data_IF_389156105581
#
_entry.id   IF_389156105581
#
_cell.length_a   1.000
_cell.length_b   1.000
_cell.length_c   1.000
_cell.angle_alpha   90.00
_cell.angle_beta   90.00
_cell.angle_gamma   90.00
#
_symmetry.space_group_name_H-M   'P 1'
#
loop_
_entity.id
_entity.type
_entity.pdbx_description
1 polymer ?
#
# COMPACT_ATOMS: atom_id res chain seq x y z
N UNK A 1 15.79 -31.46 -14.11
CA UNK A 1 14.83 -32.22 -12.74
C UNK A 1 16.16 -31.31 -11.99
N UNK A 2 15.47 -30.18 -10.84
CA UNK A 2 16.35 -29.90 -9.78
C UNK A 2 16.92 -30.13 -8.64
N UNK A 3 16.27 -31.75 -8.44
CA UNK A 3 17.01 -32.86 -7.61
C UNK A 3 17.72 -33.71 -8.18
N UNK A 4 18.92 -33.97 -7.92
CA UNK A 4 19.26 -35.27 -8.26
C UNK A 4 19.85 -35.94 -6.90
N UNK A 5 19.67 -37.40 -7.38
CA UNK A 5 20.31 -38.74 -6.46
C UNK A 5 21.81 -38.32 -6.46
N UNK A 6 22.23 -38.61 -5.23
CA UNK A 6 23.67 -39.42 -5.05
C UNK A 6 23.71 -40.89 -4.67
N UNK A 7 25.11 -41.39 -4.88
CA UNK A 7 25.53 -42.53 -4.63
C UNK A 7 25.01 -43.04 -3.49
N UNK A 8 25.13 -42.37 -2.53
CA UNK A 8 24.59 -43.11 -1.25
C UNK A 8 23.33 -42.63 -0.40
N UNK A 9 22.91 -42.94 -1.42
CA UNK A 9 20.83 -42.63 -1.36
C UNK A 9 20.91 -41.52 -0.44
N UNK A 10 21.27 -40.46 -0.54
CA UNK A 10 21.06 -38.92 -0.46
C UNK A 10 20.55 -38.32 -1.64
N UNK A 11 20.02 -36.93 -1.46
CA UNK A 11 19.44 -36.21 -2.40
C UNK A 11 20.05 -35.06 -2.50
N UNK A 12 20.41 -33.86 -3.41
CA UNK A 12 20.58 -32.97 -4.00
C UNK A 12 19.68 -32.09 -4.47
N UNK A 13 19.30 -31.02 -3.53
CA UNK A 13 18.33 -29.95 -4.38
C UNK A 13 19.63 -28.58 -4.98
N UNK A 14 19.55 -28.56 -6.34
CA UNK A 14 20.65 -27.83 -7.05
C UNK A 14 19.65 -26.90 -7.95
N UNK A 15 18.81 -25.57 -7.27
CA UNK A 15 17.83 -24.59 -8.06
C UNK A 15 18.43 -23.54 -8.09
N UNK A 16 18.38 -22.34 -9.02
CA UNK A 16 18.13 -21.26 -9.11
C UNK A 16 16.75 -20.15 -9.17
N UNK A 17 16.08 -19.99 -7.74
CA UNK A 17 14.39 -19.65 -8.36
C UNK A 17 14.79 -18.76 -8.62
N UNK A 18 15.26 -17.66 -9.18
CA UNK A 18 14.84 -16.70 -9.89
C UNK A 18 15.87 -16.56 -11.03
N UNK A 19 16.47 -18.27 -11.82
CA UNK A 19 16.50 -18.29 -13.17
C UNK A 19 18.08 -18.08 -12.86
N UNK A 20 18.42 -17.98 -14.55
CA UNK A 20 20.28 -18.66 -14.50
C UNK A 20 21.07 -17.50 -13.92
N UNK A 21 20.93 -16.29 -13.70
CA UNK A 21 21.39 -15.20 -13.17
C UNK A 21 20.93 -15.25 -11.41
N UNK A 22 19.95 -15.94 -10.74
CA UNK A 22 19.37 -16.01 -9.72
C UNK A 22 20.52 -16.65 -9.06
N UNK A 23 20.38 -16.58 -7.80
CA UNK A 23 21.27 -17.25 -6.19
C UNK A 23 21.28 -18.09 -6.27
N UNK A 24 22.20 -19.20 -6.69
CA UNK A 24 22.29 -21.26 -6.48
C UNK A 24 21.92 -21.07 -4.98
N UNK A 25 20.75 -21.79 -4.74
CA UNK A 25 20.91 -22.64 -3.44
C UNK A 25 20.98 -23.91 -3.65
N UNK A 26 22.18 -24.74 -3.11
CA UNK A 26 22.30 -26.04 -3.30
C UNK A 26 22.60 -26.60 -1.72
N UNK A 27 21.58 -28.06 -1.52
CA UNK A 27 21.81 -28.84 -0.25
C UNK A 27 21.34 -30.18 -0.28
N UNK A 28 21.78 -30.58 0.64
CA UNK A 28 21.88 -32.22 0.69
C UNK A 28 20.58 -32.21 1.73
N UNK A 29 20.16 -33.50 1.60
CA UNK A 29 19.20 -34.46 2.09
C UNK A 29 19.15 -35.90 2.07
N UNK A 30 18.45 -36.85 3.11
CA UNK A 30 18.72 -37.73 3.39
C UNK A 30 17.04 -38.42 2.80
N UNK A 31 16.62 -37.82 2.45
CA UNK A 31 14.69 -38.76 1.86
C UNK A 31 15.14 -37.59 0.60
N UNK A 32 14.07 -38.13 -0.08
CA UNK A 32 13.43 -37.60 -1.35
C UNK A 32 12.47 -36.76 -1.06
N UNK A 33 11.31 -36.55 0.02
CA UNK A 33 10.31 -36.01 0.21
C UNK A 33 10.96 -34.58 1.12
N UNK A 34 11.71 -34.95 1.61
CA UNK A 34 12.25 -33.37 2.17
C UNK A 34 12.93 -32.35 1.27
N UNK A 35 14.03 -33.50 0.39
CA UNK A 35 14.61 -32.38 -1.01
C UNK A 35 13.35 -31.83 -1.73
N UNK A 36 12.06 -32.29 -1.69
CA UNK A 36 11.18 -32.07 -2.86
C UNK A 36 10.31 -30.97 -1.59
N UNK A 37 10.34 -30.96 -0.40
CA UNK A 37 9.56 -29.97 0.56
C UNK A 37 10.57 -29.01 0.48
N UNK A 38 11.63 -28.92 0.40
CA UNK A 38 13.00 -27.99 0.59
C UNK A 38 13.03 -27.19 -0.76
N UNK A 39 12.75 -27.77 -1.93
CA UNK A 39 12.85 -27.40 -3.14
C UNK A 39 11.63 -26.45 -3.53
N UNK A 40 10.36 -26.69 -3.05
CA UNK A 40 9.04 -26.49 -2.79
C UNK A 40 9.19 -24.85 -2.30
N UNK A 41 10.18 -24.75 -0.68
CA UNK A 41 9.82 -23.70 -0.17
C UNK A 41 10.60 -22.85 -0.58
N UNK A 42 11.73 -23.06 -1.31
CA UNK A 42 12.58 -22.23 -1.44
C UNK A 42 12.06 -21.68 -2.70
N UNK A 43 11.30 -22.29 -3.86
CA UNK A 43 10.79 -21.65 -4.81
C UNK A 43 9.76 -20.95 -4.85
N UNK A 44 8.88 -20.89 -3.47
CA UNK A 44 7.75 -20.16 -3.26
C UNK A 44 8.57 -18.44 -2.17
N UNK A 45 9.50 -19.16 -1.73
CA UNK A 45 10.41 -18.18 -0.54
C UNK A 45 11.09 -16.98 -1.46
N UNK A 46 11.59 -17.94 -2.70
CA UNK A 46 12.82 -17.00 -3.18
C UNK A 46 12.49 -17.01 -4.53
N UNK A 47 11.29 -16.64 -5.06
CA UNK A 47 10.51 -16.11 -6.19
C UNK A 47 10.45 -14.93 -5.54
N UNK A 48 11.61 -14.33 -5.67
CA UNK A 48 11.12 -12.61 -6.14
C UNK A 48 11.66 -12.29 -7.24
N UNK A 49 9.78 -12.46 -7.21
CA UNK A 49 9.57 -12.10 -9.17
C UNK A 49 9.49 -10.76 -8.93
N UNK A 50 10.23 -9.76 -8.51
CA UNK A 50 10.33 -8.32 -9.08
C UNK A 50 9.40 -7.20 -10.05
N UNK A 51 9.38 -8.65 -11.13
CA UNK A 51 8.70 -8.54 -11.95
C UNK A 51 6.98 -8.66 -11.87
N UNK A 52 6.65 -9.35 -11.04
CA UNK A 52 5.18 -9.90 -11.02
C UNK A 52 5.01 -9.12 -10.00
N UNK A 53 3.67 -7.59 -10.61
CA UNK A 53 3.51 -6.37 -9.67
C UNK A 53 2.62 -6.82 -8.58
N UNK A 54 3.34 -6.60 -7.62
CA UNK A 54 2.10 -6.73 -6.33
C UNK A 54 0.55 -6.94 -6.60
N UNK A 55 -0.32 -7.61 -6.07
CA UNK A 55 -1.53 -7.93 -6.61
C UNK A 55 -2.16 -5.82 -5.98
N UNK A 56 -3.16 -5.69 -6.16
CA UNK A 56 -3.50 -4.11 -6.06
C UNK A 56 -4.17 -4.34 -4.52
N UNK A 57 -4.07 -3.29 -3.74
CA UNK A 57 -4.23 -3.16 -2.45
C UNK A 57 -5.51 -3.29 -2.33
N UNK A 58 -6.52 -4.35 -2.09
CA UNK A 58 -8.32 -4.32 -1.77
C UNK A 58 -8.47 -4.14 -0.56
N UNK A 59 -7.49 -3.73 0.34
CA UNK A 59 -8.11 -3.03 1.62
C UNK A 59 -9.31 -1.54 1.33
N UNK A 60 -10.64 -1.80 2.39
CA UNK A 60 -11.04 -0.22 2.62
C UNK A 60 -9.97 0.86 2.50
N UNK A 61 -10.44 2.02 2.59
CA UNK A 61 -9.80 2.92 2.84
C UNK A 61 -9.86 3.34 3.98
N UNK A 62 -11.02 2.50 5.15
CA UNK A 62 -11.11 2.83 6.48
C UNK A 62 -9.97 2.07 7.28
N UNK A 63 -9.41 0.97 6.56
CA UNK A 63 -8.69 0.06 7.34
C UNK A 63 -7.29 0.29 6.62
N UNK A 64 -6.80 1.62 6.11
CA UNK A 64 -5.76 2.36 5.75
C UNK A 64 -5.35 3.13 6.48
N UNK A 65 -6.91 4.22 7.30
CA UNK A 65 -7.01 4.90 7.91
C UNK A 65 -6.59 4.40 9.44
N UNK A 66 -7.25 3.24 10.00
CA UNK A 66 -7.32 2.83 11.17
C UNK A 66 -5.68 2.44 11.11
N UNK A 67 -5.04 1.74 10.21
CA UNK A 67 -3.50 1.40 10.14
C UNK A 67 -2.69 2.67 10.37
N UNK A 68 -2.54 3.40 9.61
CA UNK A 68 -2.31 4.69 10.04
C UNK A 68 -2.31 5.70 11.31
N UNK A 69 -3.80 5.37 12.04
CA UNK A 69 -3.89 5.67 13.41
C UNK A 69 -3.27 5.30 14.38
N UNK A 70 -2.66 3.56 13.73
CA UNK A 70 -2.17 2.57 14.77
C UNK A 70 -0.67 3.30 14.96
N UNK A 71 0.12 3.54 13.95
CA UNK A 71 1.40 3.40 13.77
C UNK A 71 1.96 4.80 13.44
N UNK A 72 0.83 5.70 13.42
CA UNK A 72 1.57 7.14 13.01
C UNK A 72 0.89 8.27 13.83
N UNK A 73 -0.71 8.23 13.33
CA UNK A 73 -1.97 9.41 13.74
C UNK A 73 -1.81 9.45 15.23
N UNK A 74 -1.56 8.82 16.20
CA UNK A 74 -2.01 9.04 17.23
C UNK A 74 -0.56 9.08 17.92
N UNK A 75 0.72 9.39 17.57
CA UNK A 75 1.16 10.64 17.98
C UNK A 75 1.51 11.90 18.03
N UNK A 76 0.13 12.55 16.91
CA UNK A 76 0.21 13.74 16.04
C UNK A 76 -0.88 14.78 16.53
N UNK A 77 -0.41 15.23 17.70
CA UNK A 77 -1.14 16.82 18.45
C UNK A 77 -1.97 16.48 17.87
N UNK A 78 -2.52 16.60 16.77
CA UNK A 78 -4.06 16.89 16.11
C UNK A 78 -4.35 15.62 15.63
N UNK A 79 -4.20 14.45 16.02
CA UNK A 79 -4.02 12.96 15.32
C UNK A 79 -5.65 13.18 15.12
N UNK A 80 -6.23 13.19 16.66
CA UNK A 80 -7.35 12.18 16.74
C UNK A 80 -8.56 13.33 15.97
N UNK A 81 -8.55 14.48 15.52
CA UNK A 81 -9.16 15.01 15.17
C UNK A 81 -9.08 15.01 13.58
N UNK A 82 -7.69 14.89 13.01
CA UNK A 82 -7.69 14.16 11.54
C UNK A 82 -8.04 12.82 11.45
N UNK A 83 -8.26 11.72 11.89
CA UNK A 83 -8.45 10.30 12.02
C UNK A 83 -10.12 10.99 11.96
N UNK A 84 -10.84 11.73 12.53
CA UNK A 84 -12.08 11.72 12.50
C UNK A 84 -12.55 12.31 10.91
N UNK A 85 -11.96 13.47 10.70
CA UNK A 85 -12.00 14.27 9.30
C UNK A 85 -11.92 13.31 8.25
N UNK A 86 -10.65 11.88 8.22
CA UNK A 86 -10.27 11.38 7.58
C UNK A 86 -10.99 9.78 7.63
N UNK A 87 -12.24 9.54 8.70
CA UNK A 87 -13.32 8.85 8.22
C UNK A 87 -14.29 9.15 7.69
N UNK A 88 -14.59 10.51 8.03
CA UNK A 88 -15.51 10.87 7.16
C UNK A 88 -15.59 11.54 6.10
N UNK A 89 -13.90 11.67 5.63
CA UNK A 89 -13.86 11.90 3.97
C UNK A 89 -13.93 10.14 3.74
N UNK A 90 -13.90 9.10 4.21
CA UNK A 90 -14.01 7.79 3.80
C UNK A 90 -15.41 7.82 3.68
N UNK A 91 -15.75 7.91 4.63
CA UNK A 91 -17.70 7.81 4.43
C UNK A 91 -18.06 8.61 3.08
N UNK A 92 -17.74 9.78 2.69
CA UNK A 92 -18.39 11.06 1.63
C UNK A 92 -17.64 10.42 0.49
N UNK A 93 -16.74 9.57 0.06
CA UNK A 93 -16.41 8.75 -0.65
C UNK A 93 -16.49 7.14 -0.61
N UNK A 94 -18.07 6.83 0.21
CA UNK A 94 -18.48 6.04 0.30
C UNK A 94 -17.38 4.45 0.40
N UNK A 95 -16.72 4.95 1.08
CA UNK A 95 -15.33 3.86 1.42
C UNK A 95 -14.74 3.08 0.40
N UNK A 96 -14.22 3.41 -0.65
CA UNK A 96 -13.53 2.76 -1.65
C UNK A 96 -12.57 1.96 -1.07
N UNK A 97 -12.35 1.09 -1.99
CA UNK A 97 -10.86 0.21 -1.73
C UNK A 97 -9.82 0.71 -2.10
N UNK A 98 -8.66 0.31 -1.35
CA UNK A 98 -6.93 1.65 -1.97
C UNK A 98 -6.94 1.43 -3.00
N UNK A 99 -7.32 0.28 -4.27
CA UNK A 99 -6.60 0.75 -5.48
C UNK A 99 -8.33 1.32 -6.04
N UNK A 100 -9.65 1.37 -5.53
CA UNK A 100 -10.01 2.47 -6.67
C UNK A 100 -10.08 4.05 -5.99
N UNK A 101 -8.72 4.34 -4.59
CA UNK A 101 -8.37 5.60 -4.53
C UNK A 101 -7.55 6.12 -5.81
N UNK A 102 -8.09 7.13 -6.90
CA UNK A 102 -7.85 7.69 -7.67
C UNK A 102 -7.37 9.21 -7.60
N UNK A 103 -7.01 9.61 -8.91
CA UNK A 103 -7.52 10.70 -9.11
C UNK A 103 -8.42 11.33 -9.30
N UNK A 104 -9.34 10.69 -10.38
CA UNK A 104 -10.76 10.71 -10.51
C UNK A 104 -11.57 10.59 -9.46
N UNK A 105 -11.74 9.79 -8.48
CA UNK A 105 -12.61 9.56 -7.46
C UNK A 105 -12.35 10.76 -6.39
N UNK A 106 -11.03 11.01 -6.35
CA UNK A 106 -10.82 12.27 -5.30
C UNK A 106 -11.46 13.36 -6.19
N UNK A 107 -11.45 13.76 -7.15
CA UNK A 107 -11.77 14.71 -7.76
C UNK A 107 -13.64 15.02 -7.89
N UNK A 108 -13.86 13.66 -7.78
CA UNK A 108 -15.57 13.80 -7.70
C UNK A 108 -15.53 13.59 -6.55
N UNK A 109 -15.19 13.28 -5.67
CA UNK A 109 -15.07 14.03 -3.75
C UNK A 109 -15.10 15.18 -3.76
N UNK A 110 -13.95 16.11 -4.30
CA UNK A 110 -14.08 17.66 -4.28
C UNK A 110 -14.75 18.10 -5.01
N UNK A 111 -15.80 17.64 -6.38
CA UNK A 111 -17.05 18.50 -6.79
C UNK A 111 -18.50 18.82 -5.87
N UNK A 112 -18.42 17.47 -5.11
CA UNK A 112 -19.40 16.56 -4.28
C UNK A 112 -19.19 17.74 -2.84
N UNK A 113 -18.23 17.93 -2.53
CA UNK A 113 -18.09 18.96 -1.17
C UNK A 113 -18.08 20.02 -1.60
N UNK A 114 -17.65 20.56 -2.84
CA UNK A 114 -18.18 22.54 -3.22
C UNK A 114 -19.54 22.21 -3.27
N UNK A 115 -19.98 21.56 -4.11
CA UNK A 115 -21.57 21.43 -4.52
C UNK A 115 -22.29 21.52 -2.93
N UNK A 116 -21.85 20.94 -1.69
CA UNK A 116 -22.48 20.73 0.01
C UNK A 116 -21.76 22.12 0.35
N UNK A 117 -21.53 23.08 -0.03
CA UNK A 117 -20.79 24.37 0.57
C UNK A 117 -19.73 24.68 0.62
N UNK A 118 -19.14 23.60 1.22
CA UNK A 118 -17.85 23.35 2.13
C UNK A 118 -16.68 24.07 1.44
N UNK A 119 -15.81 24.96 2.24
CA UNK A 119 -15.37 25.67 2.18
C UNK A 119 -13.70 24.79 1.50
N UNK A 120 -12.94 25.77 -0.05
CA UNK A 120 -11.99 24.78 -0.25
C UNK A 120 -10.70 24.95 0.98
N UNK A 121 -10.62 25.37 1.61
CA UNK A 121 -9.52 25.62 2.55
C UNK A 121 -9.99 24.34 3.17
N UNK A 122 -11.22 23.96 3.87
CA UNK A 122 -11.75 22.50 4.41
C UNK A 122 -10.82 21.00 3.63
N UNK A 123 -11.27 21.24 2.28
CA UNK A 123 -11.02 20.34 1.25
C UNK A 123 -9.84 19.72 1.20
N UNK A 124 -9.03 20.91 0.83
CA UNK A 124 -7.46 21.03 0.95
C UNK A 124 -6.89 20.26 2.26
N UNK A 125 -7.26 21.11 3.00
CA UNK A 125 -7.04 20.05 4.47
C UNK A 125 -7.36 18.94 4.37
N UNK A 126 -8.23 18.37 3.67
CA UNK A 126 -8.56 17.04 4.31
C UNK A 126 -7.72 16.04 2.88
N UNK A 127 -7.50 16.42 1.96
CA UNK A 127 -6.65 16.36 1.11
C UNK A 127 -5.05 16.05 1.15
N UNK A 128 -4.88 17.17 1.93
CA UNK A 128 -3.20 16.84 2.91
C UNK A 128 -3.09 15.89 4.10
N UNK A 129 -4.16 15.81 4.36
CA UNK A 129 -4.52 14.63 5.93
C UNK A 129 -4.25 13.40 5.16
N UNK A 130 -4.91 13.07 3.89
CA UNK A 130 -5.26 11.60 3.22
C UNK A 130 -3.67 11.56 1.98
N UNK A 131 -3.36 12.96 2.37
CA UNK A 131 -1.70 12.61 0.92
C UNK A 131 -0.57 12.07 2.39
N UNK A 132 -1.00 12.39 3.83
CA UNK A 132 -0.22 12.46 4.82
C UNK A 132 -0.33 10.80 5.18
N UNK A 133 -1.22 10.52 5.11
CA UNK A 133 -1.46 8.47 5.11
C UNK A 133 -1.36 7.80 4.43
N UNK A 134 -1.17 8.06 3.02
CA UNK A 134 -0.63 7.60 1.89
C UNK A 134 0.88 7.18 1.46
N UNK A 135 1.67 8.61 2.27
CA UNK A 135 3.46 8.82 1.95
C UNK A 135 3.62 8.22 3.43
N UNK A 136 3.27 8.25 4.62
CA UNK A 136 3.10 7.06 5.73
C UNK A 136 3.47 6.02 6.08
N UNK A 137 2.36 5.07 5.01
CA UNK A 137 2.04 3.70 5.03
C UNK A 137 3.19 3.16 3.91
N UNK A 138 3.69 4.16 2.66
CA UNK A 138 4.38 3.82 1.43
C UNK A 138 5.32 3.52 2.68
N UNK A 139 6.28 4.80 3.58
CA UNK A 139 7.61 4.73 4.27
C UNK A 139 7.30 3.70 5.31
N UNK A 140 6.53 3.43 5.79
CA UNK A 140 6.28 2.27 6.60
C UNK A 140 6.52 1.47 5.89
N UNK A 141 6.36 0.75 4.62
CA UNK A 141 6.24 -0.58 4.24
C UNK A 141 4.46 -1.14 3.97
N UNK A 142 3.52 -0.12 4.73
CA UNK A 142 2.46 -0.98 4.74
C UNK A 142 1.17 -0.44 3.63
N UNK A 143 2.09 -0.29 3.02
CA UNK A 143 1.40 0.58 1.77
C UNK A 143 2.26 -0.22 0.50
N UNK A 144 2.04 -0.54 -0.94
CA UNK A 144 3.09 -1.01 -1.92
C UNK A 144 2.85 -0.40 -3.05
N UNK A 145 1.51 -0.19 -3.71
CA UNK A 145 1.07 0.94 -4.98
C UNK A 145 1.72 2.17 -4.95
N UNK A 146 1.42 2.88 -6.29
CA UNK A 146 1.78 3.90 -6.53
C UNK A 146 1.43 5.43 -5.27
N UNK A 147 1.46 6.09 -4.65
CA UNK A 147 0.91 7.36 -4.41
C UNK A 147 -0.59 7.73 -4.64
N UNK A 148 -1.56 7.17 -4.52
CA UNK A 148 -2.65 8.16 -5.50
C UNK A 148 -3.26 9.14 -5.57
N UNK A 149 -2.80 9.95 -4.52
CA UNK A 149 -3.33 11.41 -4.45
C UNK A 149 -1.61 12.63 -4.80
N UNK A 150 -0.50 11.73 -5.42
CA UNK A 150 0.48 12.44 -5.79
C UNK A 150 0.08 13.16 -6.90
N UNK A 151 0.61 14.35 -6.82
CA UNK A 151 0.82 15.76 -7.64
C UNK A 151 -0.90 16.02 -8.15
N UNK A 152 -2.12 15.58 -6.94
CA UNK A 152 -3.45 16.56 -7.05
C UNK A 152 -3.34 17.93 -6.49
N UNK A 153 -3.69 19.13 -7.59
CA UNK A 153 -3.86 20.54 -7.15
C UNK A 153 -4.57 20.67 -6.10
N UNK A 154 -3.85 21.63 -5.19
CA UNK A 154 -4.92 22.28 -4.57
C UNK A 154 -6.39 23.40 -5.06
N UNK A 155 -7.69 23.19 -4.63
CA UNK A 155 -8.76 24.06 -5.10
C UNK A 155 -7.88 25.55 -4.93
N UNK A 156 -7.86 26.75 -5.71
CA UNK A 156 -7.58 27.73 -5.19
C UNK A 156 -8.42 28.72 -4.41
N UNK A 157 -7.95 29.48 -3.36
CA UNK A 157 -8.88 29.75 -2.57
C UNK A 157 -8.80 31.15 -3.13
N UNK A 158 -10.07 31.76 -3.44
CA UNK A 158 -10.72 33.17 -4.09
C UNK A 158 -10.63 33.66 -2.34
N UNK A 159 -9.37 34.67 -2.60
CA UNK A 159 -9.32 35.66 -1.11
C UNK A 159 -11.19 36.22 -0.96
N UNK A 160 -11.83 35.81 0.12
CA UNK A 160 -13.10 36.86 0.16
C UNK A 160 -12.57 38.00 1.14
N UNK A 161 -13.16 39.24 -0.28
CA UNK A 161 -12.66 40.42 0.38
C UNK A 161 -13.11 40.86 2.23
N UNK A 162 -12.40 40.89 2.99
CA UNK A 162 -12.60 41.19 4.21
C UNK A 162 -13.62 42.64 4.12
N UNK A 163 -14.38 42.85 4.24
CA UNK A 163 -15.23 44.05 3.92
C UNK A 163 -15.05 44.21 5.77
N UNK A 164 -14.04 45.73 6.36
CA UNK A 164 -13.93 45.97 7.51
C UNK A 164 -14.85 47.27 7.09
N UNK A 165 -16.41 46.92 7.81
CA UNK A 165 -17.03 48.85 8.24
C UNK A 165 -16.61 48.95 9.78
#
# INVERSE_FOLDING_TARGET
>A
MSIKKLGEGQYLVDTRPQGRNGKRMRKRFDTKSEAQQYERWIIATQNNKDWIEKPADRRLLTELIELWWKYHGQTLKAGKDDYQRLNKLAEDMKNPRADQVTKSSFADYKALRLSNGISPGTINRAQMILSGVFSTLIDSGHYHSQHPLKGISKIKKTESEMYFL
#
